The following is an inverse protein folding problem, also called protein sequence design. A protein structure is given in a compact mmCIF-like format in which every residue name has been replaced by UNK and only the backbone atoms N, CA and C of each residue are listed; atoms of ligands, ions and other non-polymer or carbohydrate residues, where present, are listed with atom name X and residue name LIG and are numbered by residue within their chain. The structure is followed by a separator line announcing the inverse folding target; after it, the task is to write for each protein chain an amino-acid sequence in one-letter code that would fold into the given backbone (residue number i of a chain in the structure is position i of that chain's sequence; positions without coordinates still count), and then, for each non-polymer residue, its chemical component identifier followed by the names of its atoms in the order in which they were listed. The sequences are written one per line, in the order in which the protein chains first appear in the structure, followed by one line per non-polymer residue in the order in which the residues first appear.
data_IF_491106802139
#
_entry.id   IF_491106802139
#
_cell.length_a   1.000
_cell.length_b   1.000
_cell.length_c   1.000
_cell.angle_alpha   90.00
_cell.angle_beta   90.00
_cell.angle_gamma   90.00
#
_symmetry.space_group_name_H-M   'P 1'
#
loop_
_entity.id
_entity.type
_entity.pdbx_description
1 polymer ?
#
# COMPACT_ATOMS: atom_id res chain seq x y z
N UNK A 1 -18.39 3.32 6.61
CA UNK A 1 -17.23 3.56 7.62
C UNK A 1 -16.30 3.58 7.33
N UNK A 2 -14.99 4.26 8.31
CA UNK A 2 -13.86 4.45 7.87
C UNK A 2 -13.33 2.88 8.05
N UNK A 3 -12.80 2.29 7.50
CA UNK A 3 -12.10 1.10 7.50
C UNK A 3 -10.37 1.33 8.18
N UNK A 4 -10.50 0.39 9.52
CA UNK A 4 -9.07 0.56 9.68
C UNK A 4 -7.57 0.37 9.44
N UNK A 5 -8.38 -0.36 8.10
CA UNK A 5 -7.38 -0.98 6.95
C UNK A 5 -7.00 -0.32 5.90
N UNK A 6 -5.60 -0.34 5.18
CA UNK A 6 -5.14 -0.06 4.21
C UNK A 6 -5.58 -1.02 3.04
N UNK A 7 -6.15 -0.78 1.81
CA UNK A 7 -6.40 -1.36 0.63
C UNK A 7 -5.22 -1.73 -0.65
N UNK A 8 -4.53 -2.26 -0.79
CA UNK A 8 -3.84 -2.27 -1.80
C UNK A 8 -4.35 -3.42 -3.14
N UNK A 9 -3.96 -3.01 -4.26
CA UNK A 9 -4.08 -3.99 -5.56
C UNK A 9 -3.07 -3.80 -6.19
N UNK A 10 -2.57 -4.47 -6.66
CA UNK A 10 -1.43 -5.55 -7.65
C UNK A 10 -2.19 -5.58 -9.06
N UNK A 11 -1.46 -4.87 -10.08
CA UNK A 11 -1.83 -5.04 -11.41
C UNK A 11 -0.74 -4.77 -12.09
N UNK A 12 -0.65 -5.01 -13.50
CA UNK A 12 0.05 -5.16 -14.74
C UNK A 12 0.51 -6.84 -14.77
N UNK A 13 1.60 -7.04 -15.52
CA UNK A 13 2.60 -8.07 -15.45
C UNK A 13 3.96 -8.41 -14.87
N UNK A 14 3.81 -8.74 -13.76
CA UNK A 14 4.75 -8.93 -12.47
C UNK A 14 5.02 -10.02 -11.60
N UNK A 15 5.93 -10.72 -11.19
CA UNK A 15 6.11 -12.05 -10.33
C UNK A 15 6.36 -11.50 -8.65
N UNK A 16 5.85 -10.22 -8.87
CA UNK A 16 6.54 -9.43 -7.31
C UNK A 16 5.93 -10.37 -6.18
N UNK A 17 6.63 -10.32 -4.90
CA UNK A 17 6.60 -10.65 -3.54
C UNK A 17 6.07 -9.63 -2.66
N UNK A 18 4.81 -9.44 -1.74
CA UNK A 18 4.50 -9.25 -0.32
C UNK A 18 5.48 -9.60 0.73
N UNK A 19 6.07 -8.81 1.02
CA UNK A 19 6.82 -9.15 2.37
C UNK A 19 6.06 -8.54 3.88
N UNK A 20 5.87 -9.44 4.85
CA UNK A 20 5.37 -8.92 6.13
C UNK A 20 6.52 -9.02 7.63
N UNK A 21 7.63 -7.97 7.47
CA UNK A 21 8.89 -8.46 8.16
C UNK A 21 8.84 -9.02 9.48
N UNK A 22 7.66 -7.89 10.35
CA UNK A 22 7.25 -8.08 11.65
C UNK A 22 6.52 -9.08 11.98
N UNK A 23 6.12 -10.73 11.11
CA UNK A 23 5.60 -11.75 10.80
C UNK A 23 6.72 -12.91 10.36
N UNK A 24 8.10 -12.39 9.64
CA UNK A 24 8.60 -13.29 8.91
C UNK A 24 7.65 -14.07 8.00
N UNK A 25 7.19 -13.18 7.12
CA UNK A 25 6.22 -13.99 6.44
C UNK A 25 6.13 -13.12 5.09
N UNK A 26 6.25 -14.28 3.76
CA UNK A 26 6.03 -13.60 2.47
C UNK A 26 5.48 -14.18 1.71
N UNK A 27 4.51 -13.67 0.56
CA UNK A 27 3.20 -13.85 0.16
C UNK A 27 2.97 -13.61 -1.46
N UNK A 28 3.02 -14.66 -1.60
CA UNK A 28 2.95 -14.56 -3.50
C UNK A 28 2.22 -13.18 -3.85
N UNK A 29 2.43 -12.12 -4.73
CA UNK A 29 1.38 -10.63 -4.64
C UNK A 29 1.41 -10.40 -6.60
N UNK A 30 0.48 -11.81 -6.51
CA UNK A 30 0.50 -11.68 -8.43
C UNK A 30 -0.55 -10.39 -8.84
N UNK A 31 -0.40 -10.12 -9.91
CA UNK A 31 -1.11 -9.69 -10.39
C UNK A 31 -2.67 -10.03 -10.33
N UNK A 32 -4.00 -8.92 -9.98
CA UNK A 32 -4.98 -9.51 -9.42
C UNK A 32 -5.20 -9.32 -8.21
N UNK A 33 -4.22 -9.74 -7.40
CA UNK A 33 -4.03 -9.89 -6.15
C UNK A 33 -4.71 -8.30 -5.04
N UNK A 34 -5.05 -8.68 -4.37
CA UNK A 34 -5.84 -7.45 -2.99
C UNK A 34 -5.46 -8.03 -1.91
N UNK A 35 -5.05 -6.50 -1.17
CA UNK A 35 -4.58 -6.88 0.38
C UNK A 35 -5.33 -5.80 1.10
N UNK A 36 -5.62 -6.17 1.99
CA UNK A 36 -6.49 -5.32 3.04
C UNK A 36 -5.53 -6.02 4.26
N UNK A 37 -4.75 -4.60 4.73
CA UNK A 37 -4.02 -4.76 6.19
C UNK A 37 -3.82 -3.19 6.93
N UNK A 38 -3.89 -3.39 8.04
CA UNK A 38 -2.97 -2.52 8.78
C UNK A 38 -2.14 -2.34 8.59
N UNK A 39 -1.62 -1.10 7.73
CA UNK A 39 -0.12 -1.04 7.22
C UNK A 39 0.47 0.11 8.53
N UNK A 40 0.19 0.38 9.30
CA UNK A 40 0.56 1.08 10.34
C UNK A 40 1.17 -0.60 11.34
N UNK A 41 0.68 -0.98 11.63
CA UNK A 41 0.89 -1.86 12.62
C UNK A 41 1.98 -2.89 11.41
N UNK A 42 1.46 -3.33 10.56
CA UNK A 42 2.58 -4.44 9.50
C UNK A 42 3.62 -3.86 8.58
N UNK A 43 4.46 -4.21 8.76
CA UNK A 43 5.77 -3.55 7.96
C UNK A 43 5.70 -4.39 7.09
N UNK A 44 5.73 -3.58 5.64
CA UNK A 44 5.40 -4.49 4.36
C UNK A 44 6.16 -3.86 3.80
N UNK A 45 6.97 -4.62 2.95
CA UNK A 45 7.31 -4.02 1.34
C UNK A 45 7.10 -4.91 0.18
N UNK A 46 7.78 -4.53 -0.67
CA UNK A 46 7.60 -5.46 -2.50
C UNK A 46 9.29 -4.96 -2.63
N UNK A 47 9.79 -5.95 -2.48
CA UNK A 47 11.11 -6.27 -2.77
C UNK A 47 11.35 -5.87 -4.43
N UNK A 48 12.54 -5.89 -4.74
CA UNK A 48 12.73 -5.71 -7.06
C UNK A 48 12.23 -7.36 -7.17
N UNK A 49 11.77 -7.48 -7.65
CA UNK A 49 11.13 -8.32 -8.74
C UNK A 49 11.81 -8.12 -9.87
N UNK A 50 12.18 -9.47 -11.04
CA UNK A 50 12.74 -9.92 -12.24
C UNK A 50 12.12 -9.30 -13.30
N UNK A 51 10.38 -9.83 -13.06
CA UNK A 51 9.73 -9.95 -14.50
C UNK A 51 8.67 -8.97 -14.68
N UNK A 52 8.84 -7.47 -15.76
CA UNK A 52 7.92 -6.98 -15.84
C UNK A 52 7.33 -5.63 -15.21
N UNK A 53 6.26 -4.99 -15.54
CA UNK A 53 5.77 -3.90 -14.59
C UNK A 53 4.55 -4.29 -13.74
N UNK A 54 5.16 -3.54 -12.73
CA UNK A 54 4.02 -3.36 -11.64
C UNK A 54 3.02 -2.05 -11.38
N UNK A 55 1.83 -2.04 -11.89
CA UNK A 55 0.78 -0.80 -10.90
C UNK A 55 0.59 -1.54 -9.86
N UNK A 56 0.73 -0.71 -8.57
CA UNK A 56 -0.10 -0.65 -7.72
C UNK A 56 -1.56 0.71 -7.52
N UNK A 57 -2.13 0.06 -7.65
CA UNK A 57 -3.74 0.46 -6.66
C UNK A 57 -3.69 0.78 -4.95
N UNK A 58 -3.49 1.66 -4.44
CA UNK A 58 -3.68 2.10 -3.22
C UNK A 58 -4.54 3.15 -2.33
N UNK A 59 -5.38 2.29 -1.64
CA UNK A 59 -6.12 3.46 -0.24
C UNK A 59 -5.82 3.17 0.43
N UNK A 60 -5.54 4.22 0.93
CA UNK A 60 -5.03 4.26 2.16
C UNK A 60 -6.16 5.57 3.35
N UNK A 61 -5.94 5.20 4.61
CA UNK A 61 -7.06 5.65 5.40
C UNK A 61 -6.42 6.32 6.15
N UNK A 62 -6.23 7.84 5.75
CA UNK A 62 -5.52 8.99 5.92
C UNK A 62 -5.96 9.51 6.93
N UNK A 63 -7.55 9.11 7.20
CA UNK A 63 -7.66 9.91 8.40
C UNK A 63 -7.82 9.47 9.65
N UNK A 64 -7.30 8.58 10.23
CA UNK A 64 -6.79 8.00 11.42
C UNK A 64 -5.73 8.14 11.71
N UNK A 65 -4.91 8.88 10.66
CA UNK A 65 -3.26 9.28 11.55
C UNK A 65 -3.68 11.05 11.80
N UNK A 66 -4.29 11.26 11.24
CA UNK A 66 -4.42 13.19 11.01
C UNK A 66 -5.13 13.44 11.96
N UNK A 67 -6.18 12.65 12.42
CA UNK A 67 -7.65 12.73 13.71
C UNK A 67 -6.85 12.09 15.18
N UNK A 68 -6.10 11.49 15.33
CA UNK A 68 -4.83 10.87 15.99
C UNK A 68 -4.01 11.90 16.84
N UNK A 69 -3.31 12.67 15.45
CA UNK A 69 -2.60 13.40 15.94
C UNK A 69 -2.80 15.35 15.66
N UNK A 70 -3.96 15.43 15.30
CA UNK A 70 -4.81 16.62 15.32
C UNK A 70 -4.22 17.59 14.10
N UNK A 71 -3.24 16.64 13.29
CA UNK A 71 -2.75 17.35 12.28
C UNK A 71 -3.79 17.44 11.19
N UNK A 72 -3.17 18.88 10.16
CA UNK A 72 -4.85 18.84 9.13
C UNK A 72 -4.29 18.18 7.58
N UNK A 73 -4.74 17.73 7.28
CA UNK A 73 -5.06 16.93 6.01
C UNK A 73 -4.41 17.42 5.23
N UNK A 74 -3.45 17.51 4.36
CA UNK A 74 -2.95 17.90 3.12
C UNK A 74 -3.70 17.57 2.28
N UNK A 75 -3.90 18.20 1.00
CA UNK A 75 -4.53 17.95 -0.32
C UNK A 75 -3.89 16.15 -0.71
N UNK A 76 -4.69 15.94 -1.91
CA UNK A 76 -4.07 15.08 -2.32
C UNK A 76 -3.19 15.43 -3.33
N UNK A 77 -2.01 14.59 -3.86
CA UNK A 77 -0.75 15.12 -4.63
C UNK A 77 -1.62 15.41 -5.99
N UNK A 78 -1.12 16.57 -6.62
CA UNK A 78 -1.55 16.58 -7.87
C UNK A 78 -0.63 16.60 -8.80
N UNK A 79 -1.22 16.56 -10.08
CA UNK A 79 -0.24 16.32 -11.54
C UNK A 79 1.03 17.79 -11.07
N UNK A 80 0.49 18.66 -10.69
CA UNK A 80 1.33 19.90 -10.70
C UNK A 80 2.71 20.31 -9.31
N UNK A 81 2.51 19.31 -8.52
CA UNK A 81 3.38 19.17 -7.42
C UNK A 81 4.20 17.93 -7.41
N UNK A 82 4.22 17.51 -9.05
CA UNK A 82 4.92 16.34 -9.08
C UNK A 82 6.21 16.67 -10.35
N UNK A 83 6.11 17.94 -11.21
CA UNK A 83 6.67 18.65 -12.40
C UNK A 83 7.38 20.33 -11.03
#
# INVERSE_FOLDING_TARGET
APSLLDLLVSLGIHDAQFHISNLSSIFGYQPGTMIYLAGKLLHHSVPKWEKGERIALTHYMKDAVHNKFGVARPPFTQQKDLL
#
